data_IF_053363165908
#
_entry.id   IF_053363165908
#
_cell.length_a   1.000
_cell.length_b   1.000
_cell.length_c   1.000
_cell.angle_alpha   90.00
_cell.angle_beta   90.00
_cell.angle_gamma   90.00
#
_symmetry.space_group_name_H-M   'P 1'
#
loop_
_entity.id
_entity.type
_entity.pdbx_description
1 polymer ?
#
# COMPACT_ATOMS: atom_id res chain seq x y z
N UNK A 1 -12.33 8.05 1.99
CA UNK A 1 -11.58 8.03 0.70
C UNK A 1 -9.98 6.73 1.73
N UNK A 2 -10.25 5.73 0.51
CA UNK A 2 -9.17 4.56 0.71
C UNK A 2 -7.40 5.15 -0.45
N UNK A 3 -6.52 5.18 0.28
CA UNK A 3 -5.44 5.81 -0.40
C UNK A 3 -5.10 4.76 -1.16
N UNK A 4 -5.34 4.74 -2.81
CA UNK A 4 -5.14 3.61 -3.71
C UNK A 4 -3.21 3.74 -3.28
N UNK A 5 -2.95 2.62 -3.39
CA UNK A 5 -1.30 2.19 -3.33
C UNK A 5 -0.43 2.59 -4.11
N UNK A 6 -0.86 2.76 -5.85
CA UNK A 6 -0.72 3.50 -6.76
C UNK A 6 0.03 4.77 -6.50
N UNK A 7 -1.24 5.85 -6.23
CA UNK A 7 -1.04 6.82 -5.83
C UNK A 7 -0.01 7.66 -4.96
N UNK A 8 0.40 6.48 -3.97
CA UNK A 8 1.41 7.03 -3.20
C UNK A 8 2.63 6.74 -3.63
N UNK A 9 2.28 5.28 -4.51
CA UNK A 9 4.38 5.21 -5.32
C UNK A 9 4.35 6.04 -6.07
N UNK A 10 3.40 6.76 -6.85
CA UNK A 10 3.84 7.80 -7.90
C UNK A 10 4.14 9.02 -7.03
N UNK A 11 3.82 9.57 -6.07
CA UNK A 11 3.98 10.15 -5.15
C UNK A 11 5.69 9.99 -4.70
N UNK A 12 5.57 9.23 -3.81
CA UNK A 12 7.23 8.83 -3.52
C UNK A 12 7.83 8.87 -4.92
N UNK A 13 7.69 8.56 -5.96
CA UNK A 13 8.58 8.45 -7.72
C UNK A 13 8.56 9.97 -8.05
N UNK A 14 7.66 10.78 -7.62
CA UNK A 14 7.77 12.18 -8.09
C UNK A 14 8.60 13.29 -7.09
N UNK A 15 8.35 12.44 -6.45
CA UNK A 15 9.43 13.06 -4.95
C UNK A 15 10.89 13.18 -4.99
N UNK A 16 11.03 11.59 -5.47
CA UNK A 16 12.68 11.30 -5.53
C UNK A 16 13.40 11.91 -6.93
N UNK A 17 12.17 11.83 -7.96
CA UNK A 17 13.13 13.04 -8.43
C UNK A 17 13.45 14.35 -8.63
N UNK A 18 12.33 15.39 -7.78
CA UNK A 18 12.56 16.80 -6.84
C UNK A 18 14.26 16.79 -6.44
N UNK A 19 14.39 15.84 -5.82
CA UNK A 19 15.81 15.92 -4.60
C UNK A 19 16.74 15.53 -5.32
N UNK A 20 16.76 14.64 -6.62
CA UNK A 20 17.44 14.69 -7.43
C UNK A 20 18.22 15.86 -8.16
N UNK A 21 17.25 16.92 -8.86
CA UNK A 21 17.36 17.83 -8.58
C UNK A 21 17.85 18.75 -8.53
N UNK A 22 17.19 18.98 -7.05
CA UNK A 22 18.22 19.60 -5.84
C UNK A 22 19.21 19.06 -5.04
N UNK A 23 20.21 18.02 -5.70
CA UNK A 23 21.55 17.92 -5.48
C UNK A 23 22.26 17.74 -6.33
N UNK A 24 21.63 18.06 -7.69
CA UNK A 24 22.15 18.41 -8.73
C UNK A 24 22.92 20.24 -8.48
N UNK A 25 21.67 20.74 -8.38
CA UNK A 25 21.61 22.60 -7.98
C UNK A 25 22.49 22.18 -6.70
N UNK A 26 22.74 21.87 -5.95
CA UNK A 26 23.79 21.87 -4.67
C UNK A 26 24.71 21.57 -5.19
N UNK A 27 25.60 20.36 -6.04
CA UNK A 27 26.27 20.17 -6.60
C UNK A 27 27.26 21.61 -7.18
N UNK A 28 26.63 22.14 -8.50
CA UNK A 28 26.53 23.18 -8.96
C UNK A 28 27.11 24.51 -8.13
N UNK A 29 26.67 24.63 -6.95
CA UNK A 29 26.90 25.81 -6.07
C UNK A 29 27.81 25.79 -5.51
N UNK A 30 29.25 25.35 -5.82
CA UNK A 30 30.69 24.50 -5.39
C UNK A 30 30.60 24.81 -3.90
N UNK A 31 32.16 24.47 -2.93
CA UNK A 31 32.26 24.16 -1.89
C UNK A 31 31.49 25.51 -0.60
N UNK A 32 30.76 25.37 0.13
CA UNK A 32 30.95 26.40 1.66
C UNK A 32 29.42 26.84 1.52
N UNK A 33 28.26 26.59 0.88
CA UNK A 33 26.99 27.02 1.01
C UNK A 33 26.57 27.16 2.71
N UNK A 34 25.95 27.70 3.52
CA UNK A 34 25.27 27.15 4.65
C UNK A 34 24.41 26.73 4.56
N UNK A 35 23.82 26.31 3.43
CA UNK A 35 22.12 25.55 3.32
C UNK A 35 22.41 24.27 3.01
N UNK A 36 23.78 23.74 2.97
CA UNK A 36 24.45 22.19 2.51
C UNK A 36 23.65 21.33 3.89
N UNK A 37 24.10 21.43 4.80
CA UNK A 37 23.72 20.44 6.07
C UNK A 37 22.11 20.27 6.31
N UNK A 38 21.29 21.41 6.14
CA UNK A 38 19.95 21.73 5.94
C UNK A 38 19.51 20.99 4.58
N UNK A 39 19.72 21.03 3.78
CA UNK A 39 19.58 20.41 2.29
C UNK A 39 19.74 18.11 2.69
N UNK A 40 21.68 18.05 3.57
CA UNK A 40 21.77 16.74 3.54
C UNK A 40 20.43 16.03 4.63
N UNK A 41 20.00 16.95 5.36
CA UNK A 41 18.90 16.72 6.43
C UNK A 41 17.50 16.32 5.75
N UNK A 42 17.62 17.06 4.80
CA UNK A 42 15.72 16.85 4.13
C UNK A 42 15.62 15.69 3.06
N UNK A 43 17.15 15.71 2.60
CA UNK A 43 16.98 14.33 1.81
C UNK A 43 17.26 12.86 2.70
N UNK A 44 17.79 12.93 3.68
CA UNK A 44 17.49 12.05 4.53
C UNK A 44 16.32 11.83 5.23
N UNK A 45 15.51 12.56 5.33
CA UNK A 45 14.22 12.80 6.38
C UNK A 45 13.34 12.18 4.78
N UNK A 46 13.55 12.35 3.78
CA UNK A 46 13.13 12.31 2.27
C UNK A 46 12.88 10.42 2.03
N UNK A 47 13.98 9.34 2.48
CA UNK A 47 14.62 8.23 2.37
C UNK A 47 13.54 7.79 3.35
N UNK A 48 13.18 8.25 4.59
CA UNK A 48 12.89 7.26 5.28
C UNK A 48 11.24 7.70 4.96
N UNK A 49 10.62 8.82 4.35
CA UNK A 49 9.42 8.75 4.29
C UNK A 49 8.84 7.95 3.12
N UNK A 50 10.12 7.83 1.93
CA UNK A 50 9.34 7.13 0.82
C UNK A 50 10.19 5.52 1.31
N UNK A 51 10.75 4.91 2.20
CA UNK A 51 10.29 3.72 3.28
C UNK A 51 9.59 3.29 3.37
N UNK A 52 9.05 4.23 4.26
CA UNK A 52 7.57 3.98 5.08
C UNK A 52 6.77 4.01 4.42
N UNK A 53 6.75 5.28 3.32
CA UNK A 53 5.13 4.95 1.86
C UNK A 53 5.68 3.59 1.46
N UNK A 54 6.35 3.07 0.79
CA UNK A 54 6.49 1.96 0.48
C UNK A 54 6.20 0.49 1.65
N UNK A 55 6.92 0.29 2.40
CA UNK A 55 6.17 -0.61 3.82
C UNK A 55 4.31 -0.47 3.91
N UNK A 56 3.89 0.77 4.31
CA UNK A 56 2.55 1.39 4.17
C UNK A 56 1.73 0.18 2.83
N UNK A 57 2.55 0.94 1.53
CA UNK A 57 1.76 0.24 0.39
C UNK A 57 1.70 -1.30 0.46
N UNK A 58 2.72 -2.04 0.86
CA UNK A 58 3.06 -3.40 0.96
C UNK A 58 2.26 -3.70 2.08
N UNK A 59 1.76 -3.41 3.24
CA UNK A 59 1.13 -3.84 3.90
C UNK A 59 -0.73 -3.75 3.47
N UNK A 60 -0.79 -2.26 3.07
CA UNK A 60 -2.56 -2.09 3.02
C UNK A 60 -2.62 -3.44 1.71
N UNK A 61 -1.73 -3.59 0.70
CA UNK A 61 -1.92 -4.36 -0.84
C UNK A 61 -1.95 -5.99 -0.01
N UNK A 62 -1.39 -5.94 1.04
CA UNK A 62 -1.25 -7.48 1.79
C UNK A 62 -2.33 -7.84 2.34
N UNK A 63 -3.27 -6.75 2.86
CA UNK A 63 -4.25 -6.81 3.55
C UNK A 63 -5.50 -7.19 2.75
N UNK A 64 -5.53 -6.48 2.23
CA UNK A 64 -6.53 -6.05 0.29
C UNK A 64 -6.33 -7.66 -0.30
N UNK A 65 -5.42 -8.62 -0.38
CA UNK A 65 -5.69 -9.68 -0.76
C UNK A 65 -6.00 -10.61 0.47
N UNK A 66 -5.70 -10.45 1.20
CA UNK A 66 -6.32 -11.29 2.48
C UNK A 66 -7.99 -11.23 2.42
N UNK A 67 -8.65 -9.94 2.65
CA UNK A 67 -9.96 -9.62 2.62
C UNK A 67 -10.59 -10.67 1.32
N UNK A 68 -9.57 -10.23 0.52
CA UNK A 68 -10.60 -10.90 -0.80
C UNK A 68 -10.34 -12.57 -0.84
N UNK A 69 -9.34 -13.17 -0.47
CA UNK A 69 -9.39 -14.45 -0.01
C UNK A 69 -10.47 -15.15 0.67
N UNK A 70 -10.34 -14.01 2.37
CA UNK A 70 -11.86 -14.13 3.37
C UNK A 70 -12.71 -13.91 2.67
N UNK A 71 -13.17 -13.42 1.59
CA UNK A 71 -14.70 -12.88 0.85
C UNK A 71 -14.93 -14.23 0.17
N UNK A 72 -13.91 -14.75 -0.68
CA UNK A 72 -14.24 -15.95 -1.74
C UNK A 72 -14.37 -16.83 -0.70
N UNK A 73 -14.15 -17.41 0.51
CA UNK A 73 -13.83 -18.47 1.15
C UNK A 73 -15.10 -18.48 1.85
N UNK A 74 -15.60 -17.38 1.78
CA UNK A 74 -16.88 -16.97 3.29
C UNK A 74 -18.31 -17.06 2.16
N UNK A 75 -17.91 -16.74 0.43
CA UNK A 75 -18.81 -17.14 -0.24
C UNK A 75 -19.12 -18.84 -0.94
N UNK A 76 -17.87 -19.13 -0.56
CA UNK A 76 -18.25 -20.55 -0.56
C UNK A 76 -18.96 -21.68 0.26
N UNK A 77 -18.53 -20.92 1.57
CA UNK A 77 -19.35 -21.79 2.86
C UNK A 77 -20.38 -21.14 3.08
N UNK A 78 -21.39 -20.13 2.66
CA UNK A 78 -22.26 -20.06 2.58
C UNK A 78 -23.24 -21.04 1.28
N UNK A 79 -22.59 -21.14 0.06
CA UNK A 79 -23.46 -22.02 -0.85
C UNK A 79 -23.16 -23.58 -0.50
N UNK A 80 -22.36 -24.04 0.01
CA UNK A 80 -22.17 -25.26 0.67
C UNK A 80 -23.19 -25.25 1.98
N UNK A 81 -23.57 -24.19 2.75
CA UNK A 81 -24.43 -24.07 4.08
C UNK A 81 -25.57 -23.99 3.29
N UNK A 82 -26.25 -23.16 2.12
CA UNK A 82 -27.25 -23.90 1.52
C UNK A 82 -27.92 -24.89 0.96
N UNK A 83 -26.82 -25.54 0.54
CA UNK A 83 -26.68 -26.64 -0.38
C UNK A 83 -27.43 -27.83 0.90
N UNK A 84 -26.78 -27.55 2.03
CA UNK A 84 -27.20 -29.03 3.59
C UNK A 84 -28.52 -28.63 3.94
N UNK A 85 -28.55 -27.08 3.93
CA UNK A 85 -29.96 -26.12 4.38
C UNK A 85 -31.35 -27.19 3.56
N UNK A 86 -31.07 -27.21 2.23
CA UNK A 86 -32.01 -27.56 1.62
C UNK A 86 -32.01 -29.28 1.31
N UNK A 87 -30.80 -29.80 1.31
CA UNK A 87 -30.93 -31.36 1.93
C UNK A 87 -31.78 -31.62 3.06
N UNK A 88 -31.47 -31.17 4.43
CA UNK A 88 -31.80 -31.32 5.62
C UNK A 88 -33.74 -30.74 5.30
N UNK A 89 -34.25 -29.59 4.45
CA UNK A 89 -35.66 -29.46 4.41
C UNK A 89 -36.71 -30.50 3.24
N UNK A 90 -35.48 -31.33 2.60
CA UNK A 90 -36.16 -31.76 1.81
C UNK A 90 -36.13 -33.61 2.86
N UNK A 91 -35.66 -33.72 3.60
CA UNK A 91 -35.47 -34.92 4.80
C UNK A 91 -36.95 -34.96 5.81
N UNK A 92 -36.99 -33.60 5.86
CA UNK A 92 -38.10 -33.21 6.45
C UNK A 92 -39.26 -33.03 6.07
N UNK A 93 -39.86 -32.73 4.72
CA UNK A 93 -40.86 -32.89 3.75
C UNK A 93 -41.14 -34.10 3.52
N UNK A 94 -40.22 -35.50 3.53
CA UNK A 94 -40.26 -36.74 3.57
C UNK A 94 -40.94 -37.87 3.99
N UNK A 95 -41.29 -37.20 5.16
CA UNK A 95 -41.63 -37.84 6.84
C UNK A 95 -43.30 -37.70 6.56
#
# INVERSE_FOLDING_TARGET
>A
MRADGASVQAVATRWAALTDGLNDTAAATGLGSSWQPSAAAVNGAQVDVAAFAAGLAARVSARATCVRQADTRYGANEAESATDLAAVGQSVISV
#
